data_IF_276611541818
#
_entry.id   IF_276611541818
#
_cell.length_a   1.000
_cell.length_b   1.000
_cell.length_c   1.000
_cell.angle_alpha   90.00
_cell.angle_beta   90.00
_cell.angle_gamma   90.00
#
_symmetry.space_group_name_H-M   'P 1'
#
loop_
_entity.id
_entity.type
_entity.pdbx_description
1 polymer ?
#
# COMPACT_ATOMS: atom_id res chain seq x y z
N UNK A 1 -6.63 -16.08 -5.61
CA UNK A 1 -5.81 -14.71 -6.73
C UNK A 1 -5.63 -12.86 -5.41
N UNK A 2 -6.83 -12.75 -4.82
CA UNK A 2 -6.75 -11.60 -4.13
C UNK A 2 -5.62 -11.76 -3.06
N UNK A 3 -5.75 -12.96 -2.61
CA UNK A 3 -5.04 -12.97 -1.41
C UNK A 3 -3.40 -13.60 -1.73
N UNK A 4 -3.12 -13.66 -2.87
CA UNK A 4 -1.97 -13.87 -3.42
C UNK A 4 -2.00 -12.47 -4.78
N UNK A 5 -1.72 -11.82 -4.56
CA UNK A 5 -1.44 -10.52 -4.96
C UNK A 5 -0.19 -9.69 -4.24
N UNK A 6 1.06 -9.38 -4.72
CA UNK A 6 2.42 -8.86 -4.06
C UNK A 6 1.47 -7.44 -3.02
N UNK A 7 0.58 -6.50 -3.75
CA UNK A 7 0.72 -5.49 -2.54
C UNK A 7 -0.26 -5.64 -1.59
N UNK A 8 -1.16 -6.77 -1.73
CA UNK A 8 -2.18 -7.16 -0.59
C UNK A 8 -1.59 -8.06 0.46
N UNK A 9 -0.42 -9.00 -0.15
CA UNK A 9 0.31 -9.82 0.82
C UNK A 9 1.03 -8.54 1.98
N UNK A 10 1.48 -7.68 0.99
CA UNK A 10 2.52 -6.79 1.88
C UNK A 10 1.97 -5.62 2.56
N UNK A 11 0.57 -5.65 2.25
CA UNK A 11 -0.55 -4.68 3.47
C UNK A 11 -1.15 -5.41 4.69
N UNK A 12 -0.86 -6.86 4.03
CA UNK A 12 -1.52 -7.81 5.35
C UNK A 12 -0.89 -8.00 6.15
N UNK A 13 0.59 -7.67 6.30
CA UNK A 13 2.06 -7.73 7.17
C UNK A 13 2.24 -6.70 7.83
N UNK A 14 1.58 -5.36 7.42
CA UNK A 14 1.62 -4.15 8.14
C UNK A 14 1.32 -3.64 9.26
N UNK A 15 0.02 -4.34 9.49
CA UNK A 15 -1.24 -4.19 10.44
C UNK A 15 -1.32 -2.05 9.90
N UNK A 16 -1.79 -2.08 9.12
CA UNK A 16 -2.31 -0.65 8.43
C UNK A 16 -4.12 -0.90 7.92
N UNK A 17 -4.12 0.60 8.70
CA UNK A 17 -5.56 0.84 8.07
C UNK A 17 -6.14 0.71 6.82
N UNK A 18 -5.30 0.45 5.56
CA UNK A 18 -5.65 -0.02 4.78
C UNK A 18 -6.00 -1.53 4.11
N UNK A 19 -5.82 -2.47 4.88
CA UNK A 19 -6.71 -3.43 4.45
C UNK A 19 -8.04 -3.30 4.73
N UNK A 20 -8.52 -3.05 6.03
CA UNK A 20 -9.83 -2.77 6.37
C UNK A 20 -10.47 -2.49 5.93
N UNK A 21 -9.91 -0.60 5.16
CA UNK A 21 -10.27 -0.16 4.01
C UNK A 21 -10.71 -0.39 2.89
N UNK A 22 -9.54 -0.98 2.59
CA UNK A 22 -9.90 -1.99 1.18
C UNK A 22 -10.95 -2.99 1.02
N UNK A 23 -11.23 -3.37 2.43
CA UNK A 23 -11.99 -4.43 2.48
C UNK A 23 -13.94 -3.68 2.50
N UNK A 24 -14.07 -2.69 3.00
CA UNK A 24 -14.74 -1.68 3.38
C UNK A 24 -15.28 -1.50 1.58
N UNK A 25 -14.59 -0.83 0.80
CA UNK A 25 -14.33 -0.31 -0.68
C UNK A 25 -14.91 -1.17 -1.54
N UNK A 26 -14.87 -2.59 -1.32
CA UNK A 26 -14.79 -3.94 -2.27
C UNK A 26 -15.88 -3.92 -1.75
N UNK A 27 -16.75 -3.87 -0.42
CA UNK A 27 -18.14 -4.60 -0.15
C UNK A 27 -18.66 -3.72 -1.06
N UNK A 28 -18.74 -2.64 -0.64
CA UNK A 28 -19.44 -1.06 -1.39
C UNK A 28 -19.88 -0.85 -2.48
N UNK A 29 -19.17 -1.44 -3.32
CA UNK A 29 -18.63 -0.68 -4.94
C UNK A 29 -19.51 -2.72 -5.00
N UNK A 30 -19.02 -3.79 -4.49
CA UNK A 30 -19.97 -5.33 -5.30
C UNK A 30 -20.89 -5.43 -4.54
N UNK A 31 -21.22 -5.17 -3.32
CA UNK A 31 -22.51 -5.29 -2.87
C UNK A 31 -23.49 -4.28 -3.99
N UNK A 32 -23.35 -3.15 -4.13
CA UNK A 32 -23.64 -2.41 -4.89
C UNK A 32 -24.42 -3.39 -6.46
N UNK A 33 -23.27 -3.44 -6.88
CA UNK A 33 -23.34 -4.35 -8.69
C UNK A 33 -24.37 -5.39 -8.08
N UNK A 34 -23.60 -6.75 -7.48
CA UNK A 34 -24.66 -7.69 -7.14
C UNK A 34 -25.95 -7.15 -7.08
N UNK A 35 -26.39 -6.26 -6.29
CA UNK A 35 -27.86 -5.98 -5.32
C UNK A 35 -28.40 -5.13 -6.83
N UNK A 36 -27.87 -4.51 -7.35
CA UNK A 36 -28.45 -3.99 -8.28
C UNK A 36 -28.47 -4.17 -9.39
N UNK A 37 -27.17 -4.88 -10.47
CA UNK A 37 -27.35 -5.49 -11.39
C UNK A 37 -27.85 -7.11 -11.29
N UNK A 38 -27.94 -7.44 -10.72
CA UNK A 38 -27.79 -8.70 -10.14
C UNK A 38 -29.55 -9.10 -9.55
N UNK A 39 -29.47 -8.58 -8.89
CA UNK A 39 -30.69 -9.33 -8.30
C UNK A 39 -31.78 -7.73 -8.28
N UNK A 40 -32.00 -6.68 -9.34
CA UNK A 40 -32.74 -5.54 -9.46
C UNK A 40 -33.25 -5.00 -7.85
N UNK A 41 -32.68 -5.03 -6.68
CA UNK A 41 -32.97 -4.16 -5.51
C UNK A 41 -32.47 -2.98 -5.49
N UNK A 42 -32.74 -2.10 -6.36
CA UNK A 42 -32.38 -0.71 -6.89
C UNK A 42 -31.70 0.09 -4.57
N UNK A 43 -32.95 0.08 -4.57
CA UNK A 43 -33.02 0.93 -2.46
C UNK A 43 -31.69 0.42 -2.12
N UNK A 44 -31.90 -1.29 -2.19
CA UNK A 44 -31.14 -1.91 -0.66
C UNK A 44 -29.43 -1.91 -1.52
N UNK A 45 -29.68 -1.60 -2.86
CA UNK A 45 -28.36 -1.70 -3.56
C UNK A 45 -27.55 -0.56 -2.83
N UNK A 46 -28.15 1.08 -2.92
CA UNK A 46 -27.80 2.09 -2.57
C UNK A 46 -27.28 2.39 -1.00
N UNK A 47 -28.52 1.80 -0.02
CA UNK A 47 -28.01 1.64 1.18
C UNK A 47 -27.38 0.92 2.09
N UNK A 48 -27.01 -0.47 1.35
CA UNK A 48 -25.81 -0.88 1.80
C UNK A 48 -24.53 -0.97 1.61
N UNK A 49 -24.39 -0.28 0.28
CA UNK A 49 -23.11 0.53 -0.50
C UNK A 49 -22.73 1.57 0.66
N UNK A 50 -24.52 2.28 0.90
CA UNK A 50 -23.93 3.32 1.81
C UNK A 50 -23.76 3.47 3.04
N UNK A 51 -23.86 2.15 3.63
CA UNK A 51 -23.38 1.63 5.24
C UNK A 51 -21.53 1.53 4.96
N UNK A 52 -21.62 0.98 3.78
CA UNK A 52 -19.96 0.92 3.74
C UNK A 52 -19.03 1.98 3.31
N UNK A 53 -19.72 2.71 2.75
CA UNK A 53 -19.25 4.06 2.36
C UNK A 53 -18.98 4.96 3.19
N UNK A 54 -20.04 4.82 4.40
CA UNK A 54 -20.03 6.17 5.40
C UNK A 54 -19.04 4.92 6.64
N UNK A 55 -18.34 4.07 6.52
CA UNK A 55 -18.11 3.30 7.64
C UNK A 55 -16.58 3.72 6.86
N UNK A 56 -16.32 3.57 5.84
CA UNK A 56 -15.02 3.91 4.97
C UNK A 56 -14.50 5.30 4.56
N UNK A 57 -15.40 6.31 4.60
CA UNK A 57 -15.25 7.66 5.29
C UNK A 57 -14.80 7.89 6.63
N UNK A 58 -15.23 6.88 7.81
CA UNK A 58 -14.79 7.15 9.19
C UNK A 58 -13.43 6.51 9.08
N UNK A 59 -12.99 5.75 8.42
CA UNK A 59 -12.00 4.74 8.69
C UNK A 59 -10.68 5.74 7.45
N UNK A 60 -10.40 6.33 6.80
CA UNK A 60 -9.67 7.39 6.24
C UNK A 60 -10.20 8.37 6.09
N UNK A 61 -11.12 8.75 4.62
CA UNK A 61 -11.32 10.28 4.24
C UNK A 61 -12.23 9.97 3.25
N UNK A 62 -13.20 11.23 3.00
CA UNK A 62 -14.07 10.82 1.62
C UNK A 62 -13.85 10.64 0.46
N UNK A 63 -12.43 10.11 0.02
CA UNK A 63 -11.60 9.22 -0.41
C UNK A 63 -12.48 8.12 -1.24
N UNK A 64 -13.23 7.38 -0.31
CA UNK A 64 -14.49 6.21 -0.19
C UNK A 64 -15.38 6.36 -1.35
N UNK A 65 -15.93 7.51 -1.40
CA UNK A 65 -17.06 7.92 -2.67
C UNK A 65 -15.83 8.19 -4.01
N UNK A 66 -14.33 8.44 -3.32
CA UNK A 66 -14.18 8.76 -5.47
C UNK A 66 -13.80 7.30 -5.98
N UNK A 67 -13.44 6.03 -4.81
CA UNK A 67 -13.47 4.82 -5.56
C UNK A 67 -14.99 4.62 -6.01
N UNK A 68 -16.13 4.64 -5.15
CA UNK A 68 -17.33 4.34 -5.41
C UNK A 68 -18.08 4.78 -6.95
N UNK A 69 -17.32 6.24 -6.84
CA UNK A 69 -18.44 7.16 -8.17
C UNK A 69 -17.47 7.21 -9.42
N UNK A 70 -16.04 6.89 -9.33
CA UNK A 70 -15.50 6.07 -10.48
C UNK A 70 -15.91 4.88 -10.76
N UNK A 71 -16.25 4.05 -10.20
CA UNK A 71 -16.89 2.86 -10.84
C UNK A 71 -17.90 3.30 -11.49
N UNK A 72 -18.80 3.51 -10.40
CA UNK A 72 -20.34 3.60 -10.51
C UNK A 72 -20.82 4.80 -11.75
N UNK A 73 -20.38 6.42 -12.17
CA UNK A 73 -20.41 7.05 -12.58
C UNK A 73 -19.97 6.54 -14.17
N UNK A 74 -18.82 5.97 -14.47
CA UNK A 74 -18.18 5.64 -15.78
C UNK A 74 -19.30 4.42 -16.52
N UNK A 75 -19.70 3.64 -15.18
CA UNK A 75 -20.14 2.58 -15.42
C UNK A 75 -21.60 2.91 -16.11
N UNK A 76 -22.39 3.80 -15.80
CA UNK A 76 -23.69 4.80 -16.20
C UNK A 76 -23.53 5.61 -17.05
N UNK A 77 -22.58 5.68 -17.33
CA UNK A 77 -22.14 6.32 -18.84
C UNK A 77 -22.47 5.40 -19.84
N UNK A 78 -21.10 4.81 -19.72
CA UNK A 78 -21.23 3.25 -20.32
C UNK A 78 -22.32 3.07 -20.46
N UNK A 79 -23.33 2.42 -19.81
CA UNK A 79 -25.02 2.00 -19.98
C UNK A 79 -25.80 3.12 -20.58
N UNK A 80 -25.53 3.80 -21.05
CA UNK A 80 -26.28 5.49 -21.21
C UNK A 80 -27.44 5.61 -20.41
N UNK A 81 -27.03 5.43 -18.82
CA UNK A 81 -28.38 5.23 -17.93
C UNK A 81 -27.60 6.33 -16.70
N UNK A 82 -27.08 7.26 -16.90
CA UNK A 82 -26.86 8.24 -16.27
C UNK A 82 -27.98 9.14 -15.28
N UNK A 83 -28.92 9.12 -15.81
CA UNK A 83 -30.35 9.74 -15.18
C UNK A 83 -30.88 9.02 -13.84
N UNK A 84 -29.72 7.47 -13.20
CA UNK A 84 -30.17 6.41 -12.60
C UNK A 84 -29.30 7.67 -10.94
N UNK A 85 -28.44 8.30 -11.72
CA UNK A 85 -27.20 9.15 -10.26
C UNK A 85 -28.45 10.46 -9.78
N UNK A 86 -29.65 10.56 -10.32
CA UNK A 86 -30.83 11.53 -10.35
C UNK A 86 -32.01 10.64 -9.62
N UNK A 87 -32.27 9.11 -9.14
CA UNK A 87 -32.93 8.39 -8.58
C UNK A 87 -32.88 8.62 -7.30
N UNK A 88 -34.34 8.21 -6.70
CA UNK A 88 -34.31 8.31 -5.51
C UNK A 88 -34.01 7.15 -4.52
N UNK A 89 -33.18 5.94 -4.99
CA UNK A 89 -32.53 4.83 -4.45
C UNK A 89 -31.20 5.59 -4.24
N UNK A 90 -30.12 6.17 -5.37
CA UNK A 90 -29.04 6.74 -5.16
C UNK A 90 -29.23 7.96 -3.85
N UNK A 91 -30.02 9.20 -3.79
CA UNK A 91 -30.40 10.08 -3.07
C UNK A 91 -30.49 9.16 -1.20
N UNK A 92 -30.96 8.27 -1.38
CA UNK A 92 -31.22 7.42 -0.33
C UNK A 92 -29.83 7.02 0.35
N UNK A 93 -29.05 6.49 -1.06
CA UNK A 93 -27.57 5.84 -0.28
C UNK A 93 -27.08 7.13 0.04
N UNK A 94 -27.14 8.51 -0.54
CA UNK A 94 -26.37 9.68 0.08
C UNK A 94 -26.67 9.79 1.30
N UNK A 95 -27.99 10.11 2.04
CA UNK A 95 -28.50 10.16 3.11
C UNK A 95 -27.73 9.28 3.80
N UNK A 96 -27.65 7.75 3.56
CA UNK A 96 -26.95 6.56 4.55
C UNK A 96 -25.50 6.84 5.08
N UNK A 97 -24.32 6.94 4.09
CA UNK A 97 -23.12 7.37 4.58
C UNK A 97 -23.08 8.56 4.99
N UNK A 98 -24.02 9.65 4.16
CA UNK A 98 -23.77 11.30 5.45
C UNK A 98 -24.36 10.85 6.43
N UNK A 99 -24.85 10.40 6.75
CA UNK A 99 -25.95 10.20 7.96
C UNK A 99 -24.97 9.00 9.21
N UNK A 100 -24.17 8.24 8.39
CA UNK A 100 -23.24 7.20 9.39
C UNK A 100 -21.86 8.39 9.73
N UNK A 101 -21.61 9.14 8.65
CA UNK A 101 -20.36 10.11 8.89
C UNK A 101 -21.21 11.22 9.77
N UNK A 102 -22.34 11.78 10.48
CA UNK A 102 -22.56 12.98 11.04
C UNK A 102 -22.57 12.45 12.18
N UNK A 103 -22.72 11.34 12.46
CA UNK A 103 -23.23 10.66 13.91
C UNK A 103 -21.62 10.91 14.31
N UNK A 104 -20.31 10.54 13.92
CA UNK A 104 -19.60 10.72 14.28
C UNK A 104 -18.92 12.47 14.50
N UNK A 105 -19.07 13.01 13.48
CA UNK A 105 -18.68 14.06 12.93
C UNK A 105 -19.57 15.23 14.19
N UNK A 106 -20.99 14.75 14.11
CA UNK A 106 -21.53 16.01 15.27
C UNK A 106 -21.14 15.69 16.54
N UNK A 107 -20.61 14.42 17.18
CA UNK A 107 -20.35 14.03 19.00
C UNK A 107 -19.09 14.60 18.73
N UNK A 108 -18.04 14.55 17.45
CA UNK A 108 -16.42 15.54 17.80
C UNK A 108 -17.10 17.00 17.70
N UNK A 109 -17.81 17.19 16.85
CA UNK A 109 -17.51 18.87 16.85
C UNK A 109 -17.75 19.49 18.25
N UNK A 110 -19.09 18.68 18.98
CA UNK A 110 -19.70 19.23 19.90
C UNK A 110 -18.90 19.34 21.02
N UNK A 111 -17.69 18.18 21.05
CA UNK A 111 -16.40 18.23 21.85
C UNK A 111 -15.46 19.60 21.62
N UNK A 112 -15.05 19.71 20.70
CA UNK A 112 -13.74 20.39 20.04
C UNK A 112 -13.84 21.42 19.60
N UNK A 113 -15.61 22.03 19.12
CA UNK A 113 -16.11 23.43 18.68
C UNK A 113 -16.04 22.85 16.96
N UNK A 114 -16.61 23.59 16.61
CA UNK A 114 -16.95 23.25 15.23
C UNK A 114 -15.48 23.82 14.05
N UNK A 115 -15.30 25.46 14.66
CA UNK A 115 -14.21 26.09 13.29
C UNK A 115 -13.04 24.92 13.65
N UNK A 116 -12.56 24.14 14.76
CA UNK A 116 -11.20 23.37 14.83
C UNK A 116 -11.73 22.31 14.23
N UNK A 117 -12.37 21.51 14.33
CA UNK A 117 -12.92 20.44 13.44
C UNK A 117 -12.95 20.30 12.39
N UNK A 118 -13.60 21.62 11.36
CA UNK A 118 -13.00 21.91 9.98
C UNK A 118 -11.63 22.05 9.85
N UNK A 119 -10.96 23.10 10.55
CA UNK A 119 -9.57 23.32 10.21
C UNK A 119 -9.03 21.60 10.34
N UNK A 120 -8.91 21.25 11.11
CA UNK A 120 -8.23 19.78 11.17
C UNK A 120 -8.71 19.10 9.97
N UNK A 121 -10.01 19.07 9.78
CA UNK A 121 -10.20 17.89 8.45
C UNK A 121 -9.61 18.32 6.82
N UNK A 122 -10.05 19.43 7.02
CA UNK A 122 -9.44 20.18 5.45
C UNK A 122 -8.02 20.28 5.48
N UNK A 123 -7.09 20.55 6.45
CA UNK A 123 -5.86 20.69 6.60
C UNK A 123 -5.08 19.12 6.06
N UNK A 124 -5.81 18.00 6.51
CA UNK A 124 -5.64 16.52 6.36
C UNK A 124 -5.83 16.73 5.06
N UNK A 125 -6.43 17.26 3.88
CA UNK A 125 -6.44 17.13 2.28
C UNK A 125 -5.21 17.93 2.00
N UNK A 126 -4.98 19.15 2.63
CA UNK A 126 -4.04 20.22 1.65
C UNK A 126 -2.63 19.65 2.64
N UNK A 127 -2.55 18.89 3.53
CA UNK A 127 -0.93 18.52 3.79
C UNK A 127 -0.62 17.54 3.37
N UNK A 128 -1.70 16.13 2.54
CA UNK A 128 -1.60 15.70 1.40
C UNK A 128 -1.13 15.89 0.16
N UNK A 129 -2.00 17.02 -0.23
CA UNK A 129 -1.22 17.76 -1.62
C UNK A 129 -0.17 18.08 -1.71
N UNK A 130 0.24 18.84 -0.39
CA UNK A 130 2.02 19.29 -0.56
C UNK A 130 2.78 18.55 -0.52
N UNK A 131 2.55 17.35 0.45
CA UNK A 131 3.88 16.58 0.29
C UNK A 131 5.18 15.32 -0.99
N UNK A 132 4.61 16.62 -2.04
CA UNK A 132 5.41 15.97 -2.80
C UNK A 132 6.91 15.55 -2.30
N UNK A 133 7.44 14.48 -2.42
CA UNK A 133 8.47 14.12 -2.25
C UNK A 133 9.49 13.74 -3.37
N UNK A 134 9.04 13.59 -4.39
CA UNK A 134 9.43 13.38 -6.10
C UNK A 134 9.23 13.98 -6.72
N UNK A 135 10.21 14.17 -7.79
CA UNK A 135 9.56 14.75 -9.64
C UNK A 135 8.47 14.11 -9.90
N UNK A 136 7.92 14.85 -10.89
CA UNK A 136 6.92 13.90 -11.59
C UNK A 136 7.26 13.04 -12.69
N UNK A 137 8.01 13.13 -13.05
CA UNK A 137 8.81 12.24 -13.93
C UNK A 137 9.62 11.03 -13.30
N UNK A 138 9.73 11.07 -12.06
CA UNK A 138 10.16 9.97 -10.84
C UNK A 138 8.77 9.21 -10.71
N UNK A 139 7.77 9.84 -10.22
CA UNK A 139 6.60 9.45 -9.91
C UNK A 139 5.91 8.60 -10.58
N UNK A 140 6.09 8.90 -12.28
CA UNK A 140 5.36 8.18 -12.91
C UNK A 140 5.87 6.50 -13.33
N UNK A 141 7.27 6.80 -13.49
CA UNK A 141 8.44 5.60 -13.58
C UNK A 141 8.18 4.52 -12.65
N UNK A 142 8.07 5.29 -11.44
CA UNK A 142 8.51 4.57 -10.47
C UNK A 142 6.70 3.90 -10.22
N UNK A 143 5.69 4.68 -9.92
CA UNK A 143 3.78 4.25 -9.82
C UNK A 143 4.13 3.04 -10.63
N UNK A 144 4.16 3.40 -11.93
CA UNK A 144 3.68 2.38 -13.20
C UNK A 144 4.45 1.09 -12.86
N UNK A 145 6.09 1.33 -12.77
CA UNK A 145 7.15 0.17 -12.57
C UNK A 145 6.65 -0.61 -11.00
N UNK A 146 6.32 -0.10 -9.88
CA UNK A 146 5.50 -0.78 -8.72
C UNK A 146 4.17 -1.15 -8.56
N UNK A 147 3.15 -0.54 -9.77
CA UNK A 147 1.79 -0.91 -10.37
C UNK A 147 2.02 -2.61 -10.76
N UNK A 148 3.40 -2.50 -11.65
CA UNK A 148 3.04 -3.67 -12.52
C UNK A 148 3.45 -4.95 -11.12
N UNK A 149 4.49 -4.38 -10.91
CA UNK A 149 5.48 -5.69 -10.15
C UNK A 149 4.01 -6.19 -8.17
N UNK A 150 3.53 -4.83 -7.79
CA UNK A 150 2.45 -5.39 -7.04
C UNK A 150 1.37 -5.99 -7.23
N UNK A 151 0.50 -5.86 -8.49
CA UNK A 151 -0.06 -6.70 -9.14
C UNK A 151 -0.07 -7.67 -10.06
N UNK A 152 1.61 -8.25 -10.61
CA UNK A 152 1.84 -9.07 -11.11
C UNK A 152 1.84 -10.63 -9.84
N UNK A 153 1.60 -11.74 -10.56
CA UNK A 153 1.69 -12.35 -12.15
C UNK A 153 0.04 -11.92 -12.60
N UNK A 154 -1.01 -11.74 -11.78
CA UNK A 154 -2.66 -11.01 -12.23
C UNK A 154 -2.78 -10.91 -13.16
N UNK A 155 -1.97 -9.44 -13.04
CA UNK A 155 -1.78 -8.05 -14.23
C UNK A 155 -1.86 -9.06 -15.45
N UNK A 156 -1.01 -9.89 -15.69
CA UNK A 156 -0.83 -10.19 -17.07
C UNK A 156 -1.96 -11.22 -17.67
N UNK A 157 -3.30 -11.84 -17.02
CA UNK A 157 -4.49 -12.35 -17.51
C UNK A 157 -5.11 -11.18 -18.33
N UNK A 158 -4.74 -9.89 -17.99
CA UNK A 158 -5.40 -8.89 -19.15
C UNK A 158 -5.11 -9.21 -20.00
N UNK A 159 -4.15 -9.99 -20.88
CA UNK A 159 -3.96 -10.28 -22.43
C UNK A 159 -5.14 -10.86 -22.83
N UNK A 160 -5.48 -11.97 -22.45
CA UNK A 160 -6.82 -12.90 -22.36
C UNK A 160 -8.05 -11.79 -22.86
N UNK A 161 -8.19 -10.65 -22.84
CA UNK A 161 -8.73 -9.68 -23.74
C UNK A 161 -8.55 -9.26 -24.79
N UNK A 162 -7.62 -9.45 -25.68
CA UNK A 162 -7.45 -9.73 -26.86
C UNK A 162 -8.12 -11.06 -27.63
N UNK A 163 -8.13 -12.29 -26.68
CA UNK A 163 -8.83 -13.66 -27.35
C UNK A 163 -10.02 -13.26 -27.30
N UNK A 164 -10.57 -13.36 -29.10
CA UNK A 164 -11.86 -13.16 -29.48
C UNK A 164 -12.44 -14.27 -28.79
N UNK A 165 -11.76 -15.88 -28.82
CA UNK A 165 -13.51 -16.87 -28.15
C UNK A 165 -13.98 -16.69 -26.48
N UNK A 166 -12.44 -16.10 -25.97
CA UNK A 166 -12.87 -15.24 -24.31
C UNK A 166 -14.04 -14.22 -24.53
N UNK A 167 -13.84 -12.91 -24.96
CA UNK A 167 -14.72 -12.28 -25.54
C UNK A 167 -16.04 -12.20 -25.91
N UNK A 168 -15.85 -13.16 -26.41
CA UNK A 168 -17.33 -13.83 -26.91
C UNK A 168 -17.90 -14.68 -26.32
N UNK A 169 -17.32 -15.54 -25.39
CA UNK A 169 -17.78 -16.38 -24.51
C UNK A 169 -18.25 -14.89 -23.17
N UNK A 170 -17.75 -13.97 -22.90
CA UNK A 170 -18.04 -12.73 -22.00
C UNK A 170 -19.56 -12.06 -22.20
N UNK A 171 -19.32 -11.95 -23.79
CA UNK A 171 -20.68 -11.15 -24.56
C UNK A 171 -21.57 -11.92 -24.40
N UNK A 172 -21.56 -13.74 -24.59
CA UNK A 172 -22.90 -14.35 -24.21
C UNK A 172 -23.98 -14.09 -22.83
N UNK A 173 -22.92 -13.79 -21.95
CA UNK A 173 -23.07 -14.08 -20.50
C UNK A 173 -23.10 -12.23 -20.11
N UNK A 174 -24.37 -11.79 -20.10
CA UNK A 174 -24.51 -10.24 -20.18
C UNK A 174 -23.93 -10.04 -18.37
N UNK A 175 -24.04 -10.71 -17.62
CA UNK A 175 -23.44 -10.18 -16.10
C UNK A 175 -22.20 -10.31 -16.22
N UNK A 176 -21.00 -11.21 -16.75
CA UNK A 176 -20.07 -11.00 -16.94
C UNK A 176 -19.29 -9.88 -17.66
N UNK A 177 -20.10 -9.96 -18.63
CA UNK A 177 -19.45 -9.10 -19.01
C UNK A 177 -19.98 -7.10 -18.44
N UNK A 178 -20.68 -7.18 -18.35
CA UNK A 178 -21.27 -6.17 -17.20
C UNK A 178 -20.13 -6.07 -15.77
N UNK A 179 -20.09 -6.87 -15.28
CA UNK A 179 -18.84 -7.38 -14.03
C UNK A 179 -18.06 -6.96 -14.58
N UNK A 180 -17.34 -7.42 -15.82
CA UNK A 180 -15.84 -7.01 -16.41
C UNK A 180 -15.74 -5.60 -16.98
N UNK A 181 -16.75 -4.77 -17.63
CA UNK A 181 -16.97 -3.25 -18.13
C UNK A 181 -16.83 -2.74 -16.47
N UNK A 182 -17.48 -3.29 -15.49
CA UNK A 182 -17.47 -2.39 -14.29
C UNK A 182 -16.24 -2.51 -13.63
N UNK A 183 -16.10 -3.50 -13.56
CA UNK A 183 -14.37 -3.44 -12.71
C UNK A 183 -13.16 -2.96 -13.45
N UNK A 184 -13.42 -3.05 -15.06
CA UNK A 184 -12.30 -1.88 -15.57
C UNK A 184 -12.40 -1.18 -15.33
N UNK A 185 -13.52 -0.08 -14.70
CA UNK A 185 -13.96 1.08 -14.60
C UNK A 185 -13.33 1.43 -13.35
N UNK A 186 -13.71 0.32 -12.59
CA UNK A 186 -13.22 0.97 -10.94
C UNK A 186 -11.48 0.72 -11.20
N UNK A 187 -10.98 -0.25 -11.50
CA UNK A 187 -9.87 -0.56 -11.41
C UNK A 187 -8.83 0.79 -12.03
N UNK A 188 -8.88 0.47 -13.25
CA UNK A 188 -8.42 1.64 -14.52
C UNK A 188 -8.70 3.07 -14.31
N UNK A 189 -9.76 3.65 -13.50
CA UNK A 189 -9.82 5.16 -13.38
C UNK A 189 -9.02 5.38 -12.00
N UNK A 190 -9.44 4.06 -11.25
CA UNK A 190 -8.81 4.33 -9.55
C UNK A 190 -7.35 5.05 -10.16
N UNK A 191 -6.54 3.88 -10.92
CA UNK A 191 -5.02 4.04 -11.43
C UNK A 191 -5.03 5.25 -12.22
N UNK A 192 -5.54 5.68 -13.00
CA UNK A 192 -5.40 7.05 -13.73
C UNK A 192 -5.39 7.95 -12.52
N UNK A 193 -6.39 7.68 -11.57
CA UNK A 193 -6.83 8.79 -10.95
C UNK A 193 -5.52 9.24 -10.03
N UNK A 194 -5.37 8.65 -9.06
CA UNK A 194 -4.41 8.23 -7.92
C UNK A 194 -2.69 8.63 -9.15
N UNK A 195 -2.77 7.77 -9.97
CA UNK A 195 -1.46 7.90 -10.92
C UNK A 195 -0.96 9.45 -11.62
N UNK A 196 -2.06 10.28 -11.57
CA UNK A 196 -2.00 11.70 -12.15
C UNK A 196 -1.67 13.04 -10.50
N UNK A 197 -1.70 12.28 -9.60
CA UNK A 197 -1.53 13.07 -8.29
C UNK A 197 -0.41 12.56 -7.60
N UNK A 198 1.13 13.72 -7.93
CA UNK A 198 2.59 13.65 -7.80
C UNK A 198 2.10 13.08 -6.54
N UNK A 199 3.13 12.33 -5.58
CA UNK A 199 3.63 12.40 -4.66
C UNK A 199 2.44 10.98 -3.88
N UNK A 200 1.49 10.57 -4.69
CA UNK A 200 0.51 9.39 -4.59
C UNK A 200 1.40 8.49 -4.86
N UNK A 201 1.34 7.82 -3.59
CA UNK A 201 1.49 6.13 -3.07
C UNK A 201 1.06 5.07 -3.98
N UNK A 202 1.57 3.66 -4.57
CA UNK A 202 0.81 2.88 -4.88
C UNK A 202 -0.62 2.03 -3.93
N UNK A 203 -0.28 2.33 -2.66
CA UNK A 203 -0.88 1.47 -1.69
C UNK A 203 -2.04 2.56 -1.66
N UNK A 204 -2.47 3.82 -2.77
CA UNK A 204 -3.40 4.38 -2.12
C UNK A 204 -5.06 3.76 -3.40
N UNK A 205 -3.86 3.10 -4.30
CA UNK A 205 -5.12 2.32 -4.84
C UNK A 205 -5.30 0.88 -4.43
N UNK A 206 -4.99 0.40 -3.53
CA UNK A 206 -5.44 -0.59 -2.69
C UNK A 206 -7.00 -1.31 -3.33
N UNK A 207 -7.60 0.04 -2.56
CA UNK A 207 -9.19 -0.40 -2.64
C UNK A 207 -9.64 -0.90 -4.19
N UNK A 208 -9.09 -0.62 -4.99
CA UNK A 208 -9.77 -0.69 -6.41
C UNK A 208 -8.81 -2.08 -6.85
N UNK A 209 -8.19 -2.53 -6.01
CA UNK A 209 -7.48 -3.60 -6.42
C UNK A 209 -8.12 -5.04 -6.66
N UNK A 210 -9.53 -4.86 -5.88
CA UNK A 210 -10.37 -6.03 -6.16
C UNK A 210 -11.12 -5.79 -7.70
N UNK A 211 -11.22 -4.71 -8.55
CA UNK A 211 -11.69 -4.43 -9.92
C UNK A 211 -10.46 -5.37 -11.10
N UNK A 212 -9.04 -5.36 -10.38
CA UNK A 212 -8.28 -5.95 -11.25
C UNK A 212 -8.53 -7.66 -11.01
N UNK A 213 -8.77 -7.77 -9.76
CA UNK A 213 -9.34 -9.10 -9.17
C UNK A 213 -10.36 -10.04 -9.86
N UNK A 214 -11.48 -9.20 -10.31
CA UNK A 214 -12.60 -9.77 -11.03
C UNK A 214 -11.86 -10.03 -12.62
N UNK A 215 -11.62 -8.66 -12.89
CA UNK A 215 -11.15 -8.92 -14.17
C UNK A 215 -10.27 -9.96 -14.89
N UNK A 216 -9.00 -10.30 -14.08
CA UNK A 216 -8.58 -11.28 -14.35
C UNK A 216 -8.71 -12.96 -14.14
N UNK A 217 -10.03 -13.08 -13.09
CA UNK A 217 -10.63 -14.14 -12.55
C UNK A 217 -11.67 -14.57 -13.83
N UNK A 218 -11.95 -13.89 -14.86
CA UNK A 218 -13.35 -14.41 -15.36
C UNK A 218 -12.28 -15.04 -16.73
N UNK A 219 -11.31 -14.80 -17.26
CA UNK A 219 -10.17 -15.35 -18.01
C UNK A 219 -9.44 -16.96 -17.53
N UNK A 220 -9.87 -16.88 -15.97
CA UNK A 220 -9.13 -18.13 -15.39
C UNK A 220 -10.29 -18.93 -14.83
N UNK A 221 -11.38 -18.43 -15.41
CA UNK A 221 -12.52 -18.95 -15.08
C UNK A 221 -12.53 -20.10 -16.31
N UNK A 222 -12.72 -18.68 -17.73
CA UNK A 222 -12.62 -19.49 -18.85
C UNK A 222 -12.04 -20.82 -19.52
N UNK A 223 -11.24 -20.48 -18.94
CA UNK A 223 -9.97 -21.74 -19.00
C UNK A 223 -10.35 -22.60 -18.47
N UNK A 224 -10.29 -22.53 -17.36
CA UNK A 224 -10.68 -24.21 -16.08
C UNK A 224 -11.95 -24.41 -16.76
N UNK A 225 -12.99 -23.79 -17.10
CA UNK A 225 -14.18 -24.96 -17.56
C UNK A 225 -14.34 -24.92 -19.26
N UNK A 226 -13.09 -24.80 -19.55
CA UNK A 226 -12.82 -25.23 -21.24
C UNK A 226 -11.96 -26.67 -20.86
N UNK A 227 -10.87 -26.56 -19.94
CA UNK A 227 -9.91 -27.26 -19.71
C UNK A 227 -8.55 -26.93 -20.52
N UNK A 228 -8.82 -25.64 -20.81
CA UNK A 228 -7.65 -25.27 -22.34
C UNK A 228 -7.22 -23.91 -21.76
N UNK A 229 -5.84 -23.83 -22.29
CA UNK A 229 -5.18 -22.81 -21.87
C UNK A 229 -4.92 -22.38 -23.40
N UNK A 230 -4.44 -21.35 -23.73
CA UNK A 230 -4.39 -20.84 -24.88
C UNK A 230 -2.56 -21.02 -25.02
N UNK A 231 -2.05 -20.72 -26.59
CA UNK A 231 -0.63 -21.06 -26.73
C UNK A 231 0.31 -19.90 -25.95
N UNK A 232 -0.56 -18.73 -26.21
CA UNK A 232 0.68 -17.41 -26.11
C UNK A 232 0.76 -17.60 -24.09
N UNK A 233 -0.36 -17.58 -23.43
CA UNK A 233 -0.51 -17.78 -22.00
C UNK A 233 0.63 -19.41 -21.84
N UNK A 234 0.27 -20.31 -22.79
CA UNK A 234 1.60 -21.38 -21.98
C UNK A 234 2.95 -21.08 -22.42
N UNK A 235 2.95 -19.70 -23.32
CA UNK A 235 4.68 -19.57 -23.44
C UNK A 235 5.08 -18.47 -22.46
N UNK A 236 4.16 -17.67 -22.05
CA UNK A 236 4.23 -16.68 -21.53
C UNK A 236 4.95 -17.54 -19.92
N UNK A 237 3.95 -17.77 -19.47
CA UNK A 237 3.94 -18.39 -17.75
C UNK A 237 4.43 -19.40 -18.10
N UNK A 238 4.82 -20.64 -18.89
CA UNK A 238 5.20 -22.07 -18.63
C UNK A 238 6.34 -21.93 -19.38
N UNK A 239 7.10 -21.22 -20.08
CA UNK A 239 8.56 -21.25 -20.76
C UNK A 239 9.05 -19.58 -19.96
N UNK A 240 8.58 -18.30 -20.47
CA UNK A 240 9.26 -17.34 -20.53
C UNK A 240 9.67 -16.87 -19.11
N UNK A 241 8.61 -16.76 -18.20
CA UNK A 241 8.73 -16.68 -16.75
C UNK A 241 9.39 -17.38 -15.74
N UNK A 242 9.48 -18.71 -16.11
CA UNK A 242 10.31 -19.45 -15.63
C UNK A 242 11.53 -19.30 -15.75
N UNK A 243 11.59 -19.02 -16.66
CA UNK A 243 13.19 -18.92 -17.55
C UNK A 243 13.66 -17.40 -17.13
N UNK A 244 12.73 -16.09 -17.40
CA UNK A 244 13.27 -14.96 -16.48
C UNK A 244 13.74 -15.64 -14.83
N UNK A 245 12.89 -15.97 -14.20
CA UNK A 245 12.85 -16.11 -12.79
C UNK A 245 14.39 -17.29 -12.49
N UNK A 246 14.44 -18.12 -13.22
CA UNK A 246 15.97 -18.73 -13.45
C UNK A 246 17.05 -18.29 -13.67
N UNK A 247 16.79 -16.73 -14.66
CA UNK A 247 17.91 -15.94 -14.87
C UNK A 247 18.48 -14.93 -13.84
N UNK A 248 17.42 -14.60 -13.32
CA UNK A 248 17.48 -13.95 -12.19
C UNK A 248 17.47 -14.24 -10.72
N UNK A 249 18.03 -15.88 -9.94
CA UNK A 249 18.21 -16.59 -9.23
C UNK A 249 19.78 -16.18 -9.65
N UNK A 250 20.05 -17.28 -10.72
CA UNK A 250 21.43 -17.20 -11.28
C UNK A 250 22.25 -16.06 -10.94
N UNK A 251 21.95 -15.00 -11.56
CA UNK A 251 22.60 -13.47 -10.96
C UNK A 251 22.62 -13.40 -9.77
N UNK A 252 21.26 -14.07 -9.35
CA UNK A 252 21.14 -12.92 -7.87
C UNK A 252 21.77 -13.94 -6.60
N UNK A 253 22.35 -15.35 -7.09
CA UNK A 253 23.41 -16.05 -6.46
C UNK A 253 24.82 -15.49 -7.06
N UNK A 254 25.03 -15.20 -7.86
CA UNK A 254 26.49 -14.64 -8.06
C UNK A 254 26.47 -13.26 -7.73
N UNK A 255 25.47 -12.75 -7.25
CA UNK A 255 25.42 -11.33 -6.46
C UNK A 255 25.65 -11.31 -4.88
N UNK A 256 25.05 -12.61 -4.64
CA UNK A 256 25.19 -12.71 -3.25
C UNK A 256 26.76 -13.50 -2.66
N UNK A 257 27.23 -14.17 -3.90
CA UNK A 257 28.61 -14.94 -3.40
C UNK A 257 29.21 -13.83 -3.44
N UNK A 258 29.64 -12.47 -4.15
CA UNK A 258 30.60 -11.40 -4.06
C UNK A 258 29.54 -10.43 -2.73
N UNK A 259 28.66 -10.22 -1.95
CA UNK A 259 28.30 -9.91 -0.95
C UNK A 259 28.53 -9.43 0.20
N UNK A 260 28.97 -8.39 0.60
CA UNK A 260 29.29 -8.72 2.46
C UNK A 260 28.37 -9.22 3.24
N UNK A 261 27.49 -8.99 2.80
CA UNK A 261 26.12 -9.71 3.72
C UNK A 261 25.96 -11.00 3.32
N UNK A 262 25.50 -12.19 4.56
CA UNK A 262 25.98 -13.46 4.00
C UNK A 262 24.22 -13.87 4.73
N UNK A 263 23.14 -14.08 3.67
CA UNK A 263 21.60 -14.59 4.13
C UNK A 263 21.82 -15.60 5.32
N UNK A 264 20.81 -15.51 6.46
CA UNK A 264 20.26 -17.00 6.89
C UNK A 264 20.06 -17.94 6.28
N UNK A 265 20.55 -19.49 6.19
CA UNK A 265 20.27 -20.61 5.80
C UNK A 265 18.52 -20.79 5.59
N UNK A 266 17.59 -20.52 6.00
CA UNK A 266 16.16 -20.22 5.55
C UNK A 266 16.33 -19.49 4.44
N UNK A 267 17.25 -18.73 3.70
CA UNK A 267 16.70 -17.67 2.77
C UNK A 267 17.42 -18.99 1.66
N UNK A 268 18.40 -19.55 1.72
CA UNK A 268 18.74 -20.26 1.07
C UNK A 268 17.83 -21.73 0.61
N UNK A 269 16.79 -22.37 1.58
CA UNK A 269 15.98 -23.37 1.31
C UNK A 269 14.84 -22.96 0.05
N UNK A 270 14.44 -21.66 0.46
CA UNK A 270 13.51 -21.18 0.12
C UNK A 270 14.16 -20.97 -1.59
N UNK A 271 15.14 -20.36 -1.61
CA UNK A 271 15.90 -20.04 -2.99
C UNK A 271 16.29 -21.32 -3.69
N UNK A 272 16.70 -22.31 -3.21
CA UNK A 272 16.65 -23.54 -3.39
C UNK A 272 14.84 -24.05 -4.17
N UNK A 273 14.31 -24.27 -3.20
CA UNK A 273 12.97 -24.29 -3.60
C UNK A 273 11.97 -23.97 -4.45
N UNK A 274 12.58 -22.62 -4.77
CA UNK A 274 12.10 -21.67 -5.73
C UNK A 274 12.69 -22.13 -6.79
N UNK A 275 13.76 -22.27 -7.28
CA UNK A 275 14.74 -22.90 -8.44
C UNK A 275 13.97 -23.76 -8.82
N UNK A 276 13.89 -25.00 -8.10
CA UNK A 276 13.28 -26.49 -8.23
C UNK A 276 12.00 -26.25 -8.89
N UNK A 277 10.94 -25.25 -8.32
CA UNK A 277 9.81 -25.20 -9.28
C UNK A 277 9.97 -24.65 -10.72
N UNK A 278 10.58 -24.22 -10.63
CA UNK A 278 10.86 -22.82 -12.11
C UNK A 278 11.26 -24.13 -12.92
N UNK A 279 12.20 -24.58 -12.52
CA UNK A 279 12.87 -26.02 -13.27
C UNK A 279 12.21 -27.02 -13.56
N UNK A 280 11.39 -27.64 -12.65
CA UNK A 280 9.98 -28.86 -12.90
C UNK A 280 9.43 -28.11 -13.73
N UNK A 281 8.80 -26.66 -14.24
CA UNK A 281 7.97 -26.44 -14.94
C UNK A 281 8.12 -26.02 -16.33
N UNK A 282 9.58 -25.51 -16.23
CA UNK A 282 10.22 -25.41 -17.69
C UNK A 282 10.69 -26.82 -18.40
N UNK A 283 10.49 -28.20 -17.79
CA UNK A 283 10.85 -29.14 -18.10
C UNK A 283 9.68 -29.78 -18.15
N UNK A 284 8.83 -29.96 -17.55
CA UNK A 284 7.46 -30.81 -17.80
C UNK A 284 6.55 -29.58 -18.81
N UNK A 285 5.82 -30.52 -19.95
CA UNK A 285 5.01 -30.18 -20.39
C UNK A 285 3.69 -29.80 -19.85
N UNK A 286 3.18 -28.91 -19.06
CA UNK A 286 1.99 -28.89 -18.16
C UNK A 286 1.03 -27.76 -19.45
N UNK A 287 0.23 -28.11 -19.64
CA UNK A 287 -1.15 -27.93 -20.22
C UNK A 287 -2.65 -27.46 -19.41
N UNK A 288 -2.59 -28.03 -18.24
CA UNK A 288 -3.45 -27.19 -17.68
C UNK A 288 -4.09 -26.24 -16.93
N UNK A 289 -4.98 -25.07 -17.02
CA UNK A 289 -5.08 -23.56 -16.61
C UNK A 289 -4.69 -24.06 -14.70
N UNK A 290 -4.95 -25.23 -14.31
CA UNK A 290 -5.06 -25.27 -12.60
C UNK A 290 -3.72 -25.45 -12.59
N UNK A 291 -2.62 -26.14 -13.06
CA UNK A 291 -1.59 -26.27 -12.52
C UNK A 291 -1.00 -25.07 -13.22
N UNK A 292 -1.44 -23.80 -13.82
CA UNK A 292 -1.20 -22.57 -13.77
C UNK A 292 -1.38 -21.80 -12.84
N UNK A 293 -2.18 -21.95 -12.45
CA UNK A 293 -3.43 -21.69 -11.16
C UNK A 293 -1.72 -21.61 -9.86
N UNK A 294 -1.93 -23.15 -9.79
CA UNK A 294 -0.93 -23.73 -8.55
C UNK A 294 0.20 -23.01 -8.64
N UNK A 295 1.06 -22.58 -9.96
CA UNK A 295 2.43 -22.34 -10.27
C UNK A 295 2.37 -20.86 -9.94
N UNK A 296 1.35 -20.26 -10.42
CA UNK A 296 1.70 -18.69 -10.03
C UNK A 296 1.27 -18.44 -8.75
N UNK A 297 0.12 -19.03 -8.05
CA UNK A 297 0.04 -19.31 -6.45
C UNK A 297 1.33 -19.71 -5.69
N UNK A 298 2.13 -20.38 -6.13
CA UNK A 298 3.30 -20.98 -5.58
C UNK A 298 4.43 -20.22 -5.63
N UNK A 299 4.25 -19.41 -6.81
CA UNK A 299 5.69 -18.17 -7.31
C UNK A 299 5.73 -16.95 -6.51
N UNK A 300 4.14 -16.68 -5.99
CA UNK A 300 4.20 -14.95 -5.61
C UNK A 300 4.09 -15.65 -4.05
N UNK A 301 4.50 -16.73 -3.29
CA UNK A 301 4.48 -17.09 -2.02
C UNK A 301 5.88 -17.24 -1.67
N UNK A 302 6.59 -18.05 -2.86
CA UNK A 302 7.97 -18.29 -2.60
C UNK A 302 8.67 -16.86 -2.51
N UNK A 303 8.60 -16.02 -3.75
CA UNK A 303 9.34 -14.83 -3.78
C UNK A 303 9.01 -14.20 -2.99
N UNK A 304 7.70 -14.03 -2.03
CA UNK A 304 7.26 -13.10 -1.36
C UNK A 304 8.09 -13.37 0.63
N UNK A 305 8.29 -14.66 -0.02
CA UNK A 305 8.81 -15.27 1.37
C UNK A 305 10.55 -15.25 1.61
N UNK A 306 11.03 -15.21 0.40
CA UNK A 306 12.50 -14.91 0.35
C UNK A 306 12.55 -13.50 0.06
N UNK A 307 11.71 -12.46 0.14
CA UNK A 307 11.89 -11.18 0.27
C UNK A 307 11.98 -11.17 1.47
N UNK A 308 10.92 -11.72 2.27
CA UNK A 308 10.67 -11.38 3.95
C UNK A 308 12.19 -12.15 4.93
N UNK A 309 12.52 -13.27 4.38
CA UNK A 309 13.70 -13.86 4.29
C UNK A 309 15.11 -13.00 4.31
N UNK A 310 15.18 -12.35 3.31
CA UNK A 310 16.39 -11.37 3.22
C UNK A 310 16.46 -10.06 4.04
N UNK A 311 15.07 -9.67 3.48
CA UNK A 311 14.62 -8.03 3.72
C UNK A 311 14.62 -8.06 5.20
N UNK A 312 14.45 -8.54 5.90
CA UNK A 312 13.90 -8.57 7.59
C UNK A 312 15.47 -8.41 8.46
N UNK A 313 16.00 -9.65 8.23
CA UNK A 313 17.60 -9.45 8.74
C UNK A 313 18.28 -8.37 8.60
N UNK A 314 18.46 -8.24 7.46
CA UNK A 314 19.05 -6.97 6.90
C UNK A 314 18.69 -5.80 7.17
N UNK A 315 17.84 -5.18 7.22
CA UNK A 315 16.53 -4.32 8.20
C UNK A 315 17.29 -3.85 9.27
N UNK A 316 17.24 -5.13 10.04
CA UNK A 316 17.47 -5.16 11.30
C UNK A 316 18.69 -4.94 11.62
N UNK A 317 19.98 -5.30 10.82
CA UNK A 317 21.22 -5.17 10.93
C UNK A 317 21.81 -3.73 10.39
N UNK A 318 21.42 -3.35 9.32
CA UNK A 318 21.68 -2.03 8.56
C UNK A 318 20.45 -0.85 8.59
N UNK A 319 19.55 -0.99 8.59
CA UNK A 319 18.41 0.25 8.69
C UNK A 319 18.09 0.11 9.81
N UNK A 320 18.30 0.13 11.22
CA UNK A 320 18.20 0.39 12.26
C UNK A 320 18.13 2.17 13.17
N UNK A 321 18.39 2.74 11.88
CA UNK A 321 19.37 4.01 12.34
C UNK A 321 18.99 4.82 13.75
N UNK A 322 17.43 4.77 13.44
CA UNK A 322 16.57 5.76 14.39
C UNK A 322 17.01 5.02 16.06
N UNK A 323 16.53 3.62 15.79
CA UNK A 323 16.69 3.00 16.81
C UNK A 323 18.14 2.68 17.58
N UNK A 324 19.35 2.96 16.93
CA UNK A 324 20.15 2.76 16.99
C UNK A 324 20.54 4.20 17.82
N UNK A 325 20.26 4.96 16.87
CA UNK A 325 20.84 6.72 17.43
C UNK A 325 20.00 6.26 18.25
N UNK A 326 18.68 6.50 18.63
CA UNK A 326 18.18 6.38 20.21
C UNK A 326 18.96 5.61 20.94
N UNK A 327 19.34 4.28 20.96
CA UNK A 327 20.34 3.43 21.91
C UNK A 327 21.41 4.19 22.25
N UNK A 328 22.17 5.15 21.39
CA UNK A 328 22.94 5.76 21.61
C UNK A 328 22.79 6.85 22.41
N UNK A 329 22.07 7.60 21.85
CA UNK A 329 21.41 8.55 23.18
C UNK A 329 21.23 8.73 24.36
N UNK A 330 20.66 7.18 24.66
CA UNK A 330 20.35 6.82 26.08
C UNK A 330 21.57 6.04 26.56
N UNK A 331 22.39 5.76 26.42
CA UNK A 331 23.62 5.11 26.51
C UNK A 331 24.67 6.33 27.41
N UNK A 332 24.30 7.38 26.46
CA UNK A 332 25.08 8.58 26.46
C UNK A 332 24.67 9.52 27.81
N UNK A 333 22.75 9.39 28.06
CA UNK A 333 22.30 10.01 28.80
C UNK A 333 22.65 9.71 29.76
N UNK A 334 23.22 8.35 30.72
CA UNK A 334 22.74 7.61 31.77
C UNK A 334 21.75 8.51 32.93
N UNK A 335 20.99 8.10 33.16
CA UNK A 335 20.58 8.28 34.70
C UNK A 335 19.72 9.92 34.24
N UNK A 336 19.86 10.36 33.29
CA UNK A 336 19.14 11.53 33.30
C UNK A 336 18.03 11.58 32.31
N UNK A 337 16.78 11.66 32.80
CA UNK A 337 15.33 11.61 32.28
C UNK A 337 14.74 12.64 31.38
N UNK A 338 15.67 13.61 30.83
CA UNK A 338 15.38 14.91 30.02
C UNK A 338 15.93 15.04 28.81
N UNK A 339 15.57 15.18 27.75
CA UNK A 339 16.34 15.69 26.84
C UNK A 339 15.37 16.59 26.14
N UNK A 340 15.79 17.74 26.01
CA UNK A 340 16.05 19.10 25.36
C UNK A 340 16.34 19.09 23.75
N UNK A 341 15.35 19.54 23.07
CA UNK A 341 14.99 19.44 21.09
C UNK A 341 15.46 21.11 21.11
N UNK A 342 16.77 21.25 20.28
CA UNK A 342 16.28 22.74 19.99
C UNK A 342 15.48 22.97 18.33
N UNK A 343 14.86 21.86 18.03
CA UNK A 343 14.39 21.70 16.89
C UNK A 343 13.79 20.30 16.74
N UNK A 344 12.80 20.15 15.14
CA UNK A 344 11.79 19.41 15.00
C UNK A 344 12.73 18.00 14.60
N UNK A 345 13.12 17.40 15.49
CA UNK A 345 13.89 15.96 15.21
C UNK A 345 12.85 14.82 14.70
N UNK A 346 13.18 13.94 13.88
CA UNK A 346 12.58 12.67 13.39
C UNK A 346 12.00 12.22 14.35
N UNK A 347 10.44 12.37 14.27
CA UNK A 347 9.76 11.74 15.07
C UNK A 347 9.87 10.29 15.71
N UNK A 348 10.32 9.47 14.84
CA UNK A 348 10.96 8.02 14.93
C UNK A 348 11.70 8.05 15.75
N UNK A 349 12.86 8.77 16.12
CA UNK A 349 13.76 8.89 16.99
C UNK A 349 13.44 8.82 18.78
N UNK A 350 12.11 10.23 18.41
CA UNK A 350 11.67 10.20 19.71
C UNK A 350 10.98 9.03 20.50
N UNK A 351 9.95 8.36 19.18
CA UNK A 351 9.45 7.67 19.81
C UNK A 351 9.66 6.33 20.49
N UNK A 352 11.45 6.15 19.92
CA UNK A 352 11.99 5.14 20.66
C UNK A 352 12.48 5.71 21.61
N UNK A 353 13.18 6.70 21.50
CA UNK A 353 13.58 7.09 22.93
C UNK A 353 12.40 6.98 24.08
N UNK A 354 11.54 7.88 24.22
CA UNK A 354 10.20 7.91 24.67
C UNK A 354 9.54 6.23 25.25
N UNK A 355 9.16 5.62 24.25
CA UNK A 355 8.29 4.14 24.38
C UNK A 355 8.85 2.90 24.45
N UNK A 356 9.79 2.86 23.71
CA UNK A 356 10.77 1.70 23.51
C UNK A 356 11.45 1.40 24.39
N UNK A 357 12.29 2.16 24.57
CA UNK A 357 13.71 2.65 25.89
C UNK A 357 13.31 2.94 27.27
N UNK A 358 11.94 3.53 26.94
CA UNK A 358 11.42 4.32 28.34
C UNK A 358 12.75 4.56 29.18
N UNK A 359 14.33 5.40 28.38
CA UNK A 359 14.96 5.97 28.95
C UNK A 359 14.64 7.49 29.52
N UNK A 360 14.12 7.93 28.06
CA UNK A 360 13.95 9.87 28.51
C UNK A 360 12.33 9.79 27.96
N UNK A 361 11.86 9.90 29.09
CA UNK A 361 10.12 10.00 29.82
C UNK A 361 9.52 11.43 28.91
N UNK A 362 10.98 12.93 29.35
CA UNK A 362 10.49 14.33 29.31
C UNK A 362 11.25 14.53 27.94
N UNK A 363 10.80 15.09 27.35
CA UNK A 363 11.22 15.37 25.61
C UNK A 363 10.69 16.96 25.58
N UNK A 364 11.72 17.90 26.29
CA UNK A 364 11.39 19.59 25.67
C UNK A 364 11.47 19.63 24.38
N UNK A 365 10.62 21.02 23.53
CA UNK A 365 11.33 21.55 22.84
C UNK A 365 11.61 22.97 23.21
N UNK A 366 13.13 23.68 23.19
CA UNK A 366 13.36 24.96 23.62
C UNK A 366 12.86 25.67 22.59
N UNK A 367 12.57 26.99 23.37
CA UNK A 367 11.85 28.25 21.98
C UNK A 367 13.46 28.70 21.63
N UNK A 368 14.26 28.93 22.37
CA UNK A 368 15.68 29.88 22.27
C UNK A 368 16.63 28.51 22.51
N UNK A 369 17.83 28.11 21.20
CA UNK A 369 18.69 27.57 21.26
C UNK A 369 20.13 28.13 22.19
N UNK A 370 19.91 29.47 21.99
CA UNK A 370 20.54 30.42 22.78
C UNK A 370 21.43 30.01 23.87
N UNK A 371 20.33 29.80 25.12
CA UNK A 371 20.28 29.18 26.02
C UNK A 371 20.19 28.54 26.68
N UNK A 372 20.93 27.32 26.89
CA UNK A 372 21.00 26.29 27.24
C UNK A 372 20.67 25.74 29.00
N UNK A 373 19.58 25.01 28.78
CA UNK A 373 19.61 24.75 30.29
C UNK A 373 20.78 24.19 31.16
N UNK A 374 21.50 24.89 31.98
CA UNK A 374 22.45 23.86 32.70
C UNK A 374 21.94 22.41 33.37
N UNK A 375 23.26 21.35 33.28
CA UNK A 375 23.08 20.21 33.29
C UNK A 375 21.91 19.33 32.71
N UNK A 376 21.94 19.55 31.36
CA UNK A 376 20.89 18.95 30.71
C UNK A 376 21.67 18.33 29.59
N UNK A 377 20.71 17.79 28.34
CA UNK A 377 21.47 17.02 27.45
C UNK A 377 20.49 18.14 26.38
N UNK A 378 20.73 18.58 24.95
CA UNK A 378 20.41 19.14 24.11
C UNK A 378 20.70 18.62 22.68
N UNK A 379 19.74 17.87 22.23
CA UNK A 379 20.02 17.33 20.44
C UNK A 379 19.47 18.78 19.40
N UNK A 380 20.88 18.97 18.77
CA UNK A 380 21.48 19.32 17.80
C UNK A 380 21.48 19.00 16.64
N UNK A 381 20.75 19.02 15.05
CA UNK A 381 21.45 19.55 13.84
C UNK A 381 22.21 19.68 13.57
N UNK A 382 23.46 18.90 12.98
CA UNK A 382 25.04 20.09 12.77
C UNK A 382 24.40 21.31 11.55
N UNK A 383 23.91 21.13 11.06
CA UNK A 383 23.71 22.18 10.03
C UNK A 383 23.13 23.80 11.02
N UNK A 384 23.16 23.72 12.43
CA UNK A 384 22.06 24.88 13.55
C UNK A 384 23.05 24.47 14.74
N UNK A 385 24.44 23.96 14.71
CA UNK A 385 24.88 23.87 16.01
C UNK A 385 25.83 25.81 16.00
N UNK A 386 26.40 26.73 16.84
CA UNK A 386 26.99 27.87 16.97
C UNK A 386 27.94 27.06 17.21
N UNK A 387 29.46 28.21 16.63
CA UNK A 387 30.62 27.77 16.88
C UNK A 387 31.27 28.43 18.54
N UNK A 388 30.10 28.89 19.02
CA UNK A 388 30.10 29.24 20.30
C UNK A 388 29.74 28.16 20.94
N UNK A 389 28.78 26.93 20.70
CA UNK A 389 28.04 25.89 21.65
C UNK A 389 29.41 25.04 21.62
N UNK A 390 29.98 24.92 19.93
CA UNK A 390 30.77 23.88 19.61
C UNK A 390 32.29 24.07 20.55
N UNK A 391 32.63 25.05 20.88
CA UNK A 391 33.91 25.39 21.82
C UNK A 391 33.54 25.13 23.42
N UNK A 392 32.44 25.47 23.38
CA UNK A 392 32.19 25.46 24.96
C UNK A 392 31.63 24.52 25.97
N UNK A 393 31.24 23.18 25.02
CA UNK A 393 30.50 22.64 25.62
C UNK A 393 30.48 21.02 25.46
N UNK A 394 30.35 19.85 26.08
CA UNK A 394 30.69 18.42 25.75
C UNK A 394 30.07 18.00 24.98
N UNK A 395 30.20 17.49 23.65
CA UNK A 395 29.62 16.90 22.65
C UNK A 395 29.83 15.91 21.78
N UNK A 396 28.70 15.03 21.77
CA UNK A 396 28.39 14.00 21.35
C UNK A 396 27.99 13.61 19.51
N UNK A 397 28.90 13.27 18.67
CA UNK A 397 28.41 13.13 17.38
C UNK A 397 27.71 12.19 17.43
N UNK A 398 26.40 12.29 16.23
CA UNK A 398 25.53 11.50 16.22
C UNK A 398 25.19 11.48 15.04
N UNK A 399 25.72 10.21 14.28
CA UNK A 399 25.21 9.48 12.67
C UNK A 399 23.93 8.62 12.60
N UNK A 400 22.54 9.86 12.27
CA UNK A 400 21.02 9.29 12.31
C UNK A 400 20.91 9.43 11.07
N UNK A 401 20.86 8.11 10.23
CA UNK A 401 20.26 7.52 9.04
C UNK A 401 21.66 8.89 7.96
N UNK A 402 20.95 9.77 6.98
CA UNK A 402 22.05 10.58 6.36
C UNK A 402 22.60 11.72 6.92
N UNK A 403 21.65 12.17 8.31
CA UNK A 403 22.08 13.69 8.91
C UNK A 403 22.89 13.59 9.94
N UNK A 404 23.77 14.30 10.44
CA UNK A 404 24.38 14.22 11.52
C UNK A 404 23.77 15.47 12.48
N UNK A 405 23.91 14.68 13.71
CA UNK A 405 23.18 15.55 15.21
C UNK A 405 24.29 15.78 15.77
N UNK A 406 24.29 16.61 17.08
CA UNK A 406 25.17 17.02 18.07
C UNK A 406 24.13 16.70 18.91
N UNK A 407 24.46 15.66 20.51
CA UNK A 407 24.18 15.64 21.73
C UNK A 407 24.88 16.32 22.09
N UNK A 408 24.28 17.41 22.85
CA UNK A 408 25.09 18.44 23.73
C UNK A 408 24.74 18.08 25.18
N UNK A 409 26.17 18.52 25.92
CA UNK A 409 25.79 18.01 27.68
C UNK A 409 26.28 19.62 27.77
N UNK A 410 25.24 20.24 28.10
CA UNK A 410 25.41 22.05 28.97
C UNK A 410 26.05 21.35 30.45
#
# INVERSE_FOLDING_TARGET
MFLATPEIIDKAIRAEIDGFYTMLITVAVYSWFYLYEVKNKRITAYIVSGIFLGLGILTKTFQALVFFYLALFSYFLFKKRLKELLSIPHILGIFTYLGIFSLWAILVSLKIGFKPFIVAWIYQYLSLAKGQEMSFSQHFKAYTIFAFLGYSPWLLFLISYKNKNFISFIKSNPLFYNLAIFSFFFFFLSYIFHFLFPGARLRYILPSASGLIFLNTLPIYYYIKQNHLPENLKILFLKILPLINLILLVTGFIYLSFSKYTPETIFYAFYFLFFLINLIVLLKTLSSPKYLFYFLLSIVFLLKTLYVSFYYPLHKEEMNHFRNGAFKIANIMVNKKELYLCQTTPHHLLYYLKYKYKLVPNIYYLKNCSNLPENSFILFREDNISEEILKNYKIYPLKIRTKNYFLVSS
#
